data_IF_588760881966
#
_entry.id   IF_588760881966
#
_cell.length_a   1.000
_cell.length_b   1.000
_cell.length_c   1.000
_cell.angle_alpha   90.00
_cell.angle_beta   90.00
_cell.angle_gamma   90.00
#
_symmetry.space_group_name_H-M   'P 1'
#
loop_
_entity.id
_entity.type
_entity.pdbx_description
1 polymer ?
#
# COMPACT_ATOMS: atom_id res chain seq x y z
N UNK A 1 -26.49 -10.51 -40.18
CA UNK A 1 -25.51 -11.05 -39.40
C UNK A 1 -24.58 -9.82 -40.47
N UNK A 2 -24.18 -8.85 -39.15
CA UNK A 2 -23.27 -7.85 -39.54
C UNK A 2 -21.76 -8.12 -40.28
N UNK A 3 -21.46 -7.76 -41.19
CA UNK A 3 -19.96 -8.24 -42.03
C UNK A 3 -19.06 -7.76 -41.56
N UNK A 4 -18.22 -8.96 -40.77
CA UNK A 4 -17.49 -9.00 -39.73
C UNK A 4 -16.35 -8.28 -41.15
N UNK A 5 -15.69 -6.91 -40.96
CA UNK A 5 -14.62 -6.65 -42.04
C UNK A 5 -12.97 -7.36 -42.07
N UNK A 6 -12.49 -7.85 -42.71
CA UNK A 6 -11.22 -8.60 -42.39
C UNK A 6 -10.34 -7.67 -41.88
N UNK A 7 -9.74 -8.53 -40.88
CA UNK A 7 -8.95 -7.46 -40.19
C UNK A 7 -7.41 -7.37 -41.10
N UNK A 8 -7.18 -7.71 -42.12
CA UNK A 8 -5.88 -7.26 -43.36
C UNK A 8 -6.38 -6.20 -43.46
N UNK A 9 -7.55 -5.69 -43.46
CA UNK A 9 -8.54 -4.04 -44.22
C UNK A 9 -8.25 -3.28 -43.23
N UNK A 10 -7.94 -3.67 -41.57
CA UNK A 10 -8.16 -2.39 -40.89
C UNK A 10 -6.99 -1.56 -40.84
N UNK A 11 -5.88 -1.17 -41.28
CA UNK A 11 -4.90 -0.55 -41.33
C UNK A 11 -5.07 0.23 -43.08
N UNK A 12 -6.46 0.32 -43.72
CA UNK A 12 -6.89 0.87 -44.79
C UNK A 12 -8.22 1.94 -44.59
N UNK A 13 -8.96 1.41 -43.43
CA UNK A 13 -9.72 2.44 -42.75
C UNK A 13 -9.58 3.67 -42.15
N UNK A 14 -10.13 4.08 -42.62
CA UNK A 14 -10.10 6.33 -42.03
C UNK A 14 -9.61 5.72 -39.97
N UNK A 15 -9.21 6.88 -39.68
CA UNK A 15 -8.75 6.74 -37.94
C UNK A 15 -9.70 6.62 -37.40
N UNK A 16 -10.76 7.23 -37.72
CA UNK A 16 -12.45 7.82 -37.25
C UNK A 16 -13.31 5.89 -37.25
N UNK A 17 -12.90 4.69 -37.71
CA UNK A 17 -13.58 3.79 -37.96
C UNK A 17 -12.92 2.28 -37.32
N UNK A 18 -11.63 2.94 -36.98
CA UNK A 18 -10.52 1.89 -36.34
C UNK A 18 -10.99 2.06 -34.57
N UNK A 19 -11.11 0.68 -34.45
CA UNK A 19 -11.61 0.24 -32.99
C UNK A 19 -10.16 0.86 -32.21
N UNK A 20 -9.98 1.42 -31.59
CA UNK A 20 -8.60 2.09 -30.61
C UNK A 20 -8.05 1.48 -29.91
N UNK A 21 -7.39 0.66 -29.41
CA UNK A 21 -7.02 -0.50 -28.66
C UNK A 21 -7.23 0.80 -27.08
N UNK A 22 -7.93 -0.13 -26.41
CA UNK A 22 -8.16 0.26 -24.53
C UNK A 22 -6.96 0.60 -24.08
N UNK A 23 -6.85 1.92 -23.55
CA UNK A 23 -5.64 2.22 -22.64
C UNK A 23 -5.58 1.81 -20.92
N UNK A 24 -5.08 1.51 -20.73
CA UNK A 24 -4.82 1.25 -18.55
C UNK A 24 -3.65 1.43 -18.47
N UNK A 25 -3.91 2.67 -17.49
CA UNK A 25 -2.90 3.31 -16.84
C UNK A 25 -2.47 2.55 -15.53
N UNK A 26 -0.92 1.98 -15.44
CA UNK A 26 -0.93 1.12 -14.34
C UNK A 26 0.33 2.13 -13.17
N UNK A 27 0.08 2.17 -12.09
CA UNK A 27 0.92 2.66 -11.16
C UNK A 27 1.42 1.72 -10.04
N UNK A 28 2.49 1.41 -9.86
CA UNK A 28 3.13 0.58 -8.65
C UNK A 28 3.52 0.94 -7.43
N UNK A 29 2.48 0.75 -6.52
CA UNK A 29 2.77 0.88 -5.08
C UNK A 29 3.18 -0.44 -4.57
N UNK A 30 4.74 -0.34 -4.23
CA UNK A 30 5.91 -1.15 -3.44
C UNK A 30 6.52 -0.82 -2.15
N UNK A 31 6.38 -1.45 -1.11
CA UNK A 31 7.31 -1.44 0.04
C UNK A 31 6.30 -0.84 1.43
N UNK A 32 6.94 -0.97 2.19
CA UNK A 32 6.84 -0.45 3.73
C UNK A 32 6.32 0.92 3.47
N UNK A 33 4.95 1.42 3.85
CA UNK A 33 4.32 2.44 4.12
C UNK A 33 4.65 3.47 5.15
N UNK A 34 5.28 4.76 4.63
CA UNK A 34 5.68 5.83 6.09
C UNK A 34 7.13 6.05 5.76
N UNK A 35 7.79 7.00 7.02
CA UNK A 35 9.20 6.44 7.45
C UNK A 35 9.56 5.31 7.60
N UNK A 36 10.42 4.76 6.69
CA UNK A 36 10.93 3.68 7.02
C UNK A 36 12.37 3.71 7.58
N UNK A 37 13.15 4.98 7.20
CA UNK A 37 14.53 5.57 7.95
C UNK A 37 14.63 6.65 7.22
N UNK A 38 15.55 7.89 8.34
CA UNK A 38 15.42 9.42 8.16
C UNK A 38 16.21 9.13 6.82
N UNK A 39 16.64 8.40 5.71
CA UNK A 39 17.27 8.79 4.28
C UNK A 39 16.44 7.80 3.48
N UNK A 40 15.94 6.77 3.86
CA UNK A 40 15.02 5.83 2.63
C UNK A 40 13.62 6.40 3.42
N UNK A 41 12.84 7.02 2.61
CA UNK A 41 11.52 7.20 2.85
C UNK A 41 10.85 6.15 2.41
N UNK A 42 9.72 5.44 2.59
CA UNK A 42 8.57 4.69 2.28
C UNK A 42 7.51 4.60 1.34
N UNK A 43 6.54 4.21 1.04
CA UNK A 43 5.42 5.04 0.52
C UNK A 43 4.80 5.94 1.51
N UNK A 44 4.65 6.88 0.73
CA UNK A 44 3.89 8.80 0.99
C UNK A 44 2.83 9.48 0.40
N UNK A 45 1.99 9.81 0.44
CA UNK A 45 1.21 10.57 0.18
C UNK A 45 2.19 11.26 -0.87
N UNK A 46 2.52 12.16 -0.89
CA UNK A 46 3.52 13.16 -1.51
C UNK A 46 4.67 12.36 -2.48
N UNK A 47 4.95 11.53 -2.09
CA UNK A 47 5.63 10.28 -3.02
C UNK A 47 4.87 9.89 -4.22
N UNK A 48 3.94 9.76 -4.04
CA UNK A 48 2.74 8.85 -4.99
C UNK A 48 1.78 9.75 -5.82
N UNK A 49 1.47 11.00 -5.44
CA UNK A 49 0.31 11.86 -5.93
C UNK A 49 0.39 12.12 -7.00
N UNK A 50 1.96 12.83 -7.49
CA UNK A 50 2.00 12.92 -8.82
C UNK A 50 2.07 11.76 -9.53
N UNK A 51 1.95 10.69 -9.58
CA UNK A 51 2.31 9.10 -10.53
C UNK A 51 0.80 9.38 -10.79
N UNK A 52 -0.11 9.32 -9.08
CA UNK A 52 -1.62 9.29 -9.40
C UNK A 52 -1.99 10.34 -10.30
N UNK A 53 -1.83 11.29 -10.18
CA UNK A 53 -2.57 12.19 -11.08
C UNK A 53 -2.21 12.36 -12.67
N UNK A 54 -1.00 11.67 -12.83
CA UNK A 54 -0.96 11.40 -14.10
C UNK A 54 -1.08 10.20 -15.20
N UNK A 55 -1.46 9.23 -13.76
CA UNK A 55 -2.43 8.00 -14.28
C UNK A 55 -3.82 8.43 -14.59
N UNK A 56 -4.43 9.10 -13.56
CA UNK A 56 -5.94 9.39 -13.86
C UNK A 56 -5.97 10.81 -14.84
N UNK A 57 -5.10 11.24 -15.47
CA UNK A 57 -4.79 12.32 -16.07
C UNK A 57 -4.94 11.62 -17.85
N UNK A 58 -4.71 10.80 -17.73
CA UNK A 58 -4.20 10.00 -19.41
C UNK A 58 -5.63 10.23 -19.97
N UNK A 59 -5.45 10.68 -21.21
CA UNK A 59 -6.88 10.98 -21.84
C UNK A 59 -7.24 9.32 -22.46
N UNK A 60 -8.65 9.47 -22.28
CA UNK A 60 -8.87 8.43 -23.13
C UNK A 60 -8.55 6.89 -22.46
N UNK A 61 -8.23 6.72 -20.74
CA UNK A 61 -7.51 5.45 -20.26
C UNK A 61 -9.12 4.91 -20.20
N UNK A 62 -9.33 3.83 -19.70
CA UNK A 62 -10.66 3.06 -19.52
C UNK A 62 -10.34 2.29 -18.28
N UNK A 63 -8.97 1.95 -17.53
CA UNK A 63 -8.98 2.07 -16.12
C UNK A 63 -7.93 2.22 -15.49
N UNK A 64 -7.63 2.69 -14.15
CA UNK A 64 -6.20 2.93 -13.70
C UNK A 64 -6.05 1.51 -13.07
N UNK A 65 -4.88 0.80 -13.32
CA UNK A 65 -4.44 -0.56 -12.20
C UNK A 65 -3.52 0.22 -11.48
N UNK A 66 -3.41 0.03 -10.18
CA UNK A 66 -2.82 0.19 -8.57
C UNK A 66 -2.24 -1.37 -8.92
N UNK A 67 -0.81 -1.76 -8.53
CA UNK A 67 -0.32 -2.61 -8.59
C UNK A 67 0.15 -2.36 -7.03
N UNK A 68 -0.32 -3.48 -6.32
CA UNK A 68 -0.01 -3.24 -4.71
C UNK A 68 1.37 -4.22 -4.36
N UNK A 69 2.34 -3.87 -3.54
CA UNK A 69 2.79 -4.78 -3.13
C UNK A 69 3.51 -4.11 -2.09
N UNK A 70 2.56 -4.33 -0.46
CA UNK A 70 3.32 -3.60 0.98
C UNK A 70 2.83 -4.63 1.48
N UNK A 71 3.52 -4.90 2.83
CA UNK A 71 3.08 -5.24 4.49
C UNK A 71 2.32 -4.54 5.22
N UNK A 72 2.35 -3.16 4.72
CA UNK A 72 1.57 -1.95 5.27
C UNK A 72 2.49 -0.83 6.07
N UNK A 73 2.18 -0.65 6.89
CA UNK A 73 3.10 0.72 7.51
C UNK A 73 2.15 1.66 8.32
N UNK A 74 2.22 3.03 7.90
CA UNK A 74 1.67 4.49 8.87
C UNK A 74 0.50 3.96 8.42
N UNK A 75 -0.79 4.09 9.32
CA UNK A 75 -2.41 4.78 9.06
C UNK A 75 -2.47 5.48 8.35
N UNK A 76 -1.76 6.83 8.68
CA UNK A 76 -2.48 8.14 7.98
C UNK A 76 -1.73 7.92 6.65
N UNK A 77 -1.00 7.78 6.20
CA UNK A 77 -0.01 7.72 4.78
C UNK A 77 -1.03 6.93 4.58
N UNK A 78 -1.61 5.51 4.66
CA UNK A 78 -2.37 4.45 4.00
C UNK A 78 -3.35 5.03 4.04
N UNK A 79 -4.19 5.79 4.75
CA UNK A 79 -5.39 6.13 4.75
C UNK A 79 -5.47 7.67 3.59
N UNK A 80 -4.21 8.30 3.71
CA UNK A 80 -4.41 9.50 2.79
C UNK A 80 -4.14 9.04 1.00
N UNK A 81 -3.36 8.12 1.33
CA UNK A 81 -2.92 7.73 -0.54
C UNK A 81 -4.67 6.62 -0.68
N UNK A 82 -4.76 6.28 0.19
CA UNK A 82 -6.62 5.48 -0.30
C UNK A 82 -7.50 6.87 -0.48
N UNK A 83 -7.58 7.80 0.06
CA UNK A 83 -8.75 9.02 0.02
C UNK A 83 -7.87 9.52 -1.14
N UNK A 84 -6.76 9.97 -1.78
CA UNK A 84 -6.73 10.37 -3.13
C UNK A 84 -6.81 8.97 -4.06
N UNK A 85 -6.68 7.91 -4.04
CA UNK A 85 -7.02 7.41 -5.38
C UNK A 85 -8.65 7.22 -5.22
N UNK A 86 -9.50 7.06 -4.47
CA UNK A 86 -11.37 7.82 -4.36
C UNK A 86 -11.52 8.65 -5.17
N UNK A 87 -10.41 10.33 -4.53
CA UNK A 87 -10.97 11.18 -5.16
C UNK A 87 -11.10 11.43 -6.64
N UNK A 88 -9.36 11.11 -7.21
CA UNK A 88 -9.13 11.33 -8.56
C UNK A 88 -10.19 9.79 -9.17
N UNK A 89 -10.73 8.95 -9.26
CA UNK A 89 -11.60 7.94 -9.95
C UNK A 89 -12.71 8.74 -9.66
N UNK A 90 -13.62 9.15 -8.71
CA UNK A 90 -14.70 9.68 -8.54
C UNK A 90 -14.59 11.49 -10.03
N UNK A 91 -13.79 12.03 -9.18
CA UNK A 91 -13.54 13.07 -10.22
C UNK A 91 -13.37 12.90 -11.82
N UNK A 92 -12.84 11.88 -11.81
CA UNK A 92 -12.30 11.75 -13.68
C UNK A 92 -13.26 10.72 -13.68
N UNK A 93 -14.09 10.22 -13.15
CA UNK A 93 -15.00 9.41 -13.60
C UNK A 93 -14.11 7.71 -14.37
N UNK A 94 -13.27 7.31 -13.33
CA UNK A 94 -12.35 6.52 -14.23
C UNK A 94 -12.81 5.05 -12.95
N UNK A 95 -12.78 3.94 -13.31
CA UNK A 95 -12.69 2.31 -12.61
C UNK A 95 -11.35 2.03 -12.31
N UNK A 96 -10.87 1.96 -11.55
CA UNK A 96 -9.82 1.48 -10.47
C UNK A 96 -9.92 -0.12 -10.45
N UNK A 97 -9.04 -0.45 -10.66
CA UNK A 97 -8.32 -2.24 -10.58
C UNK A 97 -7.17 -2.20 -9.53
N UNK A 98 -7.42 -3.15 -8.23
CA UNK A 98 -6.21 -3.26 -7.62
C UNK A 98 -6.13 -4.53 -7.85
N UNK A 99 -4.54 -4.17 -7.92
CA UNK A 99 -4.07 -6.00 -8.23
C UNK A 99 -2.46 -6.17 -6.81
N UNK A 100 -2.89 -6.89 -6.95
CA UNK A 100 -1.83 -7.87 -4.82
C UNK A 100 -0.77 -8.66 -5.77
N UNK A 101 0.79 -8.12 -5.63
CA UNK A 101 1.59 -8.70 -5.82
C UNK A 101 1.92 -9.92 -4.60
N UNK A 102 3.20 -9.61 -4.15
CA UNK A 102 3.30 -10.70 -2.88
C UNK A 102 2.42 -10.44 -1.47
N UNK A 103 2.29 -9.19 -1.28
CA UNK A 103 1.65 -8.85 -0.51
C UNK A 103 0.49 -7.69 -0.48
N UNK A 104 -0.37 -7.44 0.28
CA UNK A 104 -1.35 -5.97 0.36
C UNK A 104 -1.72 -6.36 1.93
N UNK A 105 -0.98 -6.15 2.76
CA UNK A 105 -1.41 -6.50 4.20
C UNK A 105 -0.90 -5.39 5.19
N UNK A 106 -2.25 -5.22 6.01
CA UNK A 106 -2.35 -4.01 6.45
C UNK A 106 -2.69 -2.73 5.84
N UNK A 107 -1.66 -1.67 6.19
CA UNK A 107 -1.91 -0.35 5.07
C UNK A 107 -1.83 -0.92 3.63
N UNK A 108 -1.34 -1.70 3.52
CA UNK A 108 -1.48 -1.99 1.82
C UNK A 108 -2.99 -2.54 1.26
N UNK A 109 -3.85 -3.79 2.49
CA UNK A 109 -4.85 -3.87 2.00
C UNK A 109 -5.52 -2.82 2.19
N UNK A 110 -5.77 -1.43 3.00
CA UNK A 110 -6.21 -0.04 3.10
C UNK A 110 -6.21 0.06 1.86
N UNK A 111 -4.99 0.79 1.28
CA UNK A 111 -4.63 0.92 -0.05
C UNK A 111 -5.70 0.49 -1.61
N UNK A 112 -5.25 -1.17 -1.52
CA UNK A 112 -6.18 -1.82 -2.34
C UNK A 112 -7.67 -1.85 -1.95
N UNK A 113 -8.23 -1.68 -0.77
CA UNK A 113 -9.54 -1.18 -0.68
C UNK A 113 -10.09 0.25 -1.61
N UNK A 114 -9.24 0.79 -1.83
CA UNK A 114 -9.34 2.03 -2.82
C UNK A 114 -9.75 1.83 -4.04
N UNK A 115 -9.46 0.47 -4.53
CA UNK A 115 -10.25 0.27 -5.66
C UNK A 115 -11.47 -0.70 -5.98
N UNK A 116 -12.36 -0.36 -6.85
CA UNK A 116 -13.50 -1.32 -7.56
C UNK A 116 -13.37 -2.18 -7.14
N UNK A 117 -11.89 -3.03 -7.84
CA UNK A 117 -12.02 -4.62 -7.44
C UNK A 117 -10.26 -4.86 -7.48
N UNK A 118 -10.52 -5.88 -6.59
CA UNK A 118 -9.41 -6.10 -6.13
C UNK A 118 -8.96 -7.71 -6.93
N UNK A 119 -7.70 -7.78 -7.74
CA UNK A 119 -7.80 -9.44 -7.70
C UNK A 119 -6.05 -9.59 -7.34
N UNK A 120 -5.63 -10.79 -7.07
CA UNK A 120 -4.96 -11.17 -6.30
C UNK A 120 -3.86 -12.70 -7.24
N UNK A 121 -2.54 -12.86 -7.07
CA UNK A 121 -2.59 -14.52 -6.98
C UNK A 121 -2.91 -14.99 -5.86
N UNK A 122 -3.40 -16.86 -6.52
CA UNK A 122 -3.73 -17.35 -5.01
C UNK A 122 -2.92 -17.71 -4.11
N UNK A 123 -1.53 -17.32 -4.15
CA UNK A 123 -0.65 -17.40 -3.11
C UNK A 123 -0.37 -15.69 -2.25
N UNK A 124 -0.20 -14.73 -3.13
CA UNK A 124 -0.32 -13.44 -2.71
C UNK A 124 -1.09 -13.57 -1.24
N UNK A 125 -0.19 -12.84 -0.28
CA UNK A 125 -0.63 -12.54 1.25
C UNK A 125 -1.68 -11.13 1.11
N UNK A 126 -2.98 -11.23 1.59
CA UNK A 126 -3.89 -9.96 2.01
C UNK A 126 -4.43 -10.33 3.86
N UNK A 127 -5.03 -8.78 3.52
CA UNK A 127 -5.82 -8.50 4.77
C UNK A 127 -4.87 -8.15 5.99
N UNK A 128 -4.31 -8.70 7.12
CA UNK A 128 -3.67 -8.10 8.00
C UNK A 128 -4.68 -6.91 8.82
N UNK A 129 -6.01 -7.04 8.88
CA UNK A 129 -6.93 -5.95 9.17
C UNK A 129 -6.62 -5.47 10.77
N UNK A 130 -5.56 -5.04 10.92
CA UNK A 130 -5.78 -4.41 12.44
C UNK A 130 -4.14 -3.69 12.38
N UNK A 131 -4.41 -2.83 13.81
CA UNK A 131 -3.22 -2.23 14.54
C UNK A 131 -2.43 -2.87 15.55
N UNK A 132 -1.23 -2.55 14.95
CA UNK A 132 0.23 -3.21 16.57
C UNK A 132 0.99 -1.60 16.50
N UNK A 133 1.51 -2.04 17.88
CA UNK A 133 2.45 -1.00 18.44
C UNK A 133 3.24 -2.09 18.98
N UNK A 134 4.85 -1.71 18.41
CA UNK A 134 5.97 -3.13 19.04
C UNK A 134 7.24 -1.88 19.73
N UNK A 135 7.67 -2.97 20.49
CA UNK A 135 8.81 -2.11 21.09
C UNK A 135 9.61 -3.14 21.72
N UNK A 136 11.14 -2.62 22.63
CA UNK A 136 11.35 -3.27 24.05
C UNK A 136 11.37 -2.89 25.07
N UNK A 137 11.61 -3.35 26.07
CA UNK A 137 11.99 -3.31 27.39
C UNK A 137 13.44 -3.51 27.61
N UNK A 138 14.09 -2.50 28.03
CA UNK A 138 15.61 -2.43 28.52
C UNK A 138 15.86 -1.98 29.94
N UNK A 139 14.81 -1.38 30.50
CA UNK A 139 14.51 -0.94 32.33
C UNK A 139 15.78 -1.77 32.99
N UNK A 140 15.43 -3.28 32.52
CA UNK A 140 16.39 -4.17 33.51
C UNK A 140 17.51 -4.52 33.13
N UNK A 141 17.64 -4.44 31.87
CA UNK A 141 18.96 -4.36 31.34
C UNK A 141 20.03 -3.16 31.63
N UNK A 142 19.60 -1.53 31.25
CA UNK A 142 20.46 -0.40 32.08
C UNK A 142 20.65 -0.05 33.21
N UNK A 143 19.62 -1.36 34.65
CA UNK A 143 19.99 -1.17 35.95
C UNK A 143 21.49 -2.10 36.12
N UNK A 144 20.94 -3.23 35.11
CA UNK A 144 22.52 -4.30 34.99
C UNK A 144 24.00 -3.66 35.12
N UNK A 145 23.99 -2.97 33.69
CA UNK A 145 24.78 -2.16 33.32
C UNK A 145 24.97 -0.94 34.35
N UNK A 146 24.59 -0.07 35.70
CA UNK A 146 24.78 1.17 36.20
C UNK A 146 24.96 1.50 35.69
N UNK A 147 23.45 2.41 34.32
CA UNK A 147 23.03 3.30 33.89
C UNK A 147 21.98 3.67 34.66
N UNK A 148 21.85 5.05 35.20
CA UNK A 148 20.58 6.01 35.31
C UNK A 148 19.94 6.61 34.10
N UNK A 149 18.35 6.32 34.12
CA UNK A 149 17.87 6.68 33.27
C UNK A 149 17.24 8.11 34.05
N UNK A 150 17.60 9.59 33.22
CA UNK A 150 17.33 10.79 33.80
C UNK A 150 16.08 11.32 33.18
N UNK A 151 15.23 11.42 33.57
CA UNK A 151 13.93 12.06 32.76
C UNK A 151 12.97 13.33 33.27
N UNK A 152 12.97 14.28 32.33
CA UNK A 152 12.01 15.55 33.26
C UNK A 152 11.37 15.88 32.32
N UNK A 153 10.03 16.00 32.40
CA UNK A 153 8.50 16.60 31.37
C UNK A 153 7.71 16.89 32.48
N UNK A 154 7.14 17.50 30.88
CA UNK A 154 5.45 18.14 31.46
C UNK A 154 4.53 17.79 30.52
N UNK A 155 4.21 17.79 31.55
CA UNK A 155 2.13 16.72 30.74
C UNK A 155 2.84 15.44 31.62
N UNK A 156 1.36 14.73 31.30
CA UNK A 156 1.55 13.12 32.54
C UNK A 156 1.66 12.18 31.34
N UNK A 157 1.88 12.65 30.08
CA UNK A 157 1.73 11.38 28.66
C UNK A 157 2.94 11.58 28.32
N UNK A 158 4.24 12.34 28.50
CA UNK A 158 4.86 13.28 27.72
C UNK A 158 6.24 12.00 27.52
N UNK A 159 6.39 11.10 28.26
CA UNK A 159 7.16 9.98 28.31
C UNK A 159 6.36 8.17 28.43
N UNK A 160 5.06 8.69 27.76
CA UNK A 160 4.90 7.60 27.66
C UNK A 160 5.81 6.70 26.52
N UNK A 161 5.21 5.30 26.75
CA UNK A 161 6.21 4.57 25.43
C UNK A 161 7.75 4.28 25.66
N UNK A 162 8.33 5.11 26.82
CA UNK A 162 10.02 4.92 27.20
C UNK A 162 10.15 3.58 27.27
N UNK A 163 11.39 3.23 26.61
CA UNK A 163 11.73 1.72 26.34
C UNK A 163 12.71 1.30 27.89
N UNK A 164 12.76 2.24 28.71
CA UNK A 164 13.85 2.19 29.51
C UNK A 164 13.27 2.58 31.08
N UNK A 165 11.67 2.46 31.14
CA UNK A 165 11.04 2.82 32.18
C UNK A 165 10.24 0.96 32.40
N UNK A 166 9.72 0.60 33.52
CA UNK A 166 9.09 -0.27 33.53
C UNK A 166 7.26 0.21 32.96
N UNK A 167 6.48 -0.47 32.35
CA UNK A 167 5.45 -0.26 31.24
C UNK A 167 4.57 0.06 32.66
N UNK A 168 3.68 1.13 32.28
CA UNK A 168 2.46 1.75 32.96
C UNK A 168 1.08 1.57 33.11
N UNK A 169 0.45 0.73 33.44
CA UNK A 169 -0.53 0.26 32.76
C UNK A 169 -1.99 1.27 32.40
N UNK A 170 -1.51 2.71 32.87
CA UNK A 170 -2.41 3.81 32.64
C UNK A 170 -1.78 4.30 31.13
N UNK A 171 -0.57 4.26 30.81
CA UNK A 171 0.13 4.62 29.75
C UNK A 171 -0.68 3.50 28.46
N UNK A 172 -0.20 2.16 28.98
CA UNK A 172 -1.43 1.60 28.22
C UNK A 172 -2.59 1.27 27.68
N UNK A 173 -3.40 1.60 28.56
CA UNK A 173 -4.94 2.04 28.23
C UNK A 173 -4.93 3.17 27.70
N UNK A 174 -4.04 4.36 27.53
CA UNK A 174 -4.28 5.20 26.41
C UNK A 174 -3.59 4.83 24.98
N UNK A 175 -2.84 3.88 25.21
CA UNK A 175 -2.46 3.16 23.61
C UNK A 175 -2.90 2.70 23.05
N UNK A 176 -4.40 1.64 24.16
CA UNK A 176 -4.70 0.71 23.42
C UNK A 176 -6.23 1.59 22.47
N UNK A 177 -6.63 2.76 23.71
CA UNK A 177 -7.83 3.43 23.08
C UNK A 177 -6.88 4.23 21.56
N UNK A 178 -5.68 4.94 21.79
CA UNK A 178 -5.40 5.26 20.57
C UNK A 178 -5.71 4.14 19.05
N UNK A 179 -5.18 2.94 19.53
CA UNK A 179 -5.30 1.82 18.57
C UNK A 179 -6.79 1.62 18.28
N UNK A 180 -7.96 1.66 19.42
CA UNK A 180 -9.01 1.37 19.01
C UNK A 180 -9.34 2.07 17.71
N UNK A 181 -9.48 3.45 17.98
CA UNK A 181 -9.83 4.46 17.08
C UNK A 181 -9.38 4.46 15.89
N UNK A 182 -8.00 4.08 15.80
CA UNK A 182 -7.38 3.76 14.25
C UNK A 182 -8.23 2.47 13.76
N UNK A 183 -8.48 1.09 14.72
CA UNK A 183 -8.96 0.07 14.04
C UNK A 183 -10.37 0.78 13.77
N UNK A 184 -11.31 1.37 13.87
CA UNK A 184 -12.42 1.36 14.02
C UNK A 184 -12.55 2.14 12.63
N UNK A 185 -11.36 3.08 12.31
CA UNK A 185 -11.64 3.84 11.09
C UNK A 185 -11.17 2.75 9.61
N UNK A 186 -10.29 1.81 9.97
CA UNK A 186 -9.84 0.84 8.95
C UNK A 186 -11.15 -0.31 8.71
N UNK A 187 -11.51 -0.69 10.13
CA UNK A 187 -12.87 -1.61 9.81
C UNK A 187 -14.07 -1.11 9.04
N UNK A 188 -14.21 0.36 9.25
CA UNK A 188 -15.09 0.93 8.62
C UNK A 188 -15.34 1.22 7.27
N UNK A 189 -13.96 1.63 7.08
CA UNK A 189 -13.28 1.58 6.01
C UNK A 189 -13.47 0.36 4.97
N UNK A 190 -13.13 -0.65 5.77
CA UNK A 190 -12.91 -2.28 4.65
C UNK A 190 -14.44 -2.59 4.34
N UNK A 191 -15.38 -2.64 5.60
CA UNK A 191 -16.86 -2.93 5.64
C UNK A 191 -17.49 -2.28 4.02
N UNK A 192 -17.27 -0.63 4.23
CA UNK A 192 -17.58 0.06 3.05
C UNK A 192 -16.98 -0.50 1.70
N UNK A 193 -16.48 -0.90 1.55
CA UNK A 193 -15.49 -0.71 0.33
C UNK A 193 -15.59 -2.71 -0.10
N UNK A 194 -15.67 -3.53 1.13
CA UNK A 194 -16.12 -4.57 1.14
C UNK A 194 -17.51 -5.24 0.84
N UNK A 195 -18.37 -4.93 0.05
CA UNK A 195 -19.99 -5.43 0.84
C UNK A 195 -19.84 -6.78 0.90
N UNK A 196 -19.27 -7.27 -0.08
CA UNK A 196 -19.12 -9.08 -0.24
C UNK A 196 -18.68 -9.87 0.97
N UNK A 197 -18.37 -9.12 1.88
CA UNK A 197 -17.14 -9.88 3.16
C UNK A 197 -18.35 -11.09 3.53
N UNK A 198 -17.89 -12.19 3.81
CA UNK A 198 -18.48 -13.65 4.21
C UNK A 198 -18.76 -13.24 6.11
N UNK A 199 -20.17 -13.71 6.32
CA UNK A 199 -20.06 -13.44 8.02
C UNK A 199 -19.41 -14.95 8.12
N UNK A 200 -19.02 -15.67 9.41
CA UNK A 200 -19.09 -16.63 10.22
C UNK A 200 -17.31 -16.46 10.15
N UNK A 201 -16.21 -15.68 10.09
CA UNK A 201 -14.72 -15.50 10.23
C UNK A 201 -14.72 -13.96 10.98
N UNK A 202 -14.12 -13.86 11.83
CA UNK A 202 -13.71 -12.28 12.44
C UNK A 202 -12.54 -11.98 11.70
N UNK A 203 -12.50 -11.55 10.46
CA UNK A 203 -12.06 -10.42 9.84
C UNK A 203 -11.38 -9.36 10.49
N UNK A 204 -11.50 -9.04 11.40
CA UNK A 204 -10.51 -7.41 11.91
C UNK A 204 -9.79 -8.13 12.94
N UNK A 205 -9.30 -9.01 13.16
CA UNK A 205 -8.44 -9.68 14.10
C UNK A 205 -6.78 -9.52 13.69
N UNK A 206 -6.71 -9.07 12.69
CA UNK A 206 -4.87 -8.67 12.65
C UNK A 206 -4.41 -10.05 11.72
N UNK A 207 -5.48 -10.95 11.39
CA UNK A 207 -4.86 -12.47 10.58
C UNK A 207 -4.77 -11.94 9.00
N UNK A 208 -3.66 -12.70 8.43
CA UNK A 208 -3.62 -12.53 6.78
C UNK A 208 -4.12 -13.94 6.06
N UNK A 209 -4.57 -13.69 4.98
CA UNK A 209 -4.96 -14.97 4.01
C UNK A 209 -4.18 -14.73 2.53
N UNK A 210 -4.42 -16.13 2.44
CA UNK A 210 -3.58 -16.72 0.88
C UNK A 210 -4.70 -15.66 0.16
N UNK A 211 -4.41 -15.17 -1.26
CA UNK A 211 -5.49 -15.11 -2.35
C UNK A 211 -6.62 -15.42 -2.29
N UNK A 212 -6.63 -17.38 -2.94
CA UNK A 212 -7.48 -17.93 -2.79
C UNK A 212 -8.32 -17.94 -1.39
N UNK A 213 -7.91 -18.24 0.07
CA UNK A 213 -8.72 -17.97 1.06
C UNK A 213 -9.70 -16.68 1.25
N UNK A 214 -8.71 -15.57 0.51
CA UNK A 214 -9.56 -13.99 1.04
C UNK A 214 -10.94 -14.15 -0.08
N UNK A 215 -10.34 -14.62 -1.57
CA UNK A 215 -12.05 -14.82 -2.42
C UNK A 215 -13.22 -15.02 -1.58
N UNK A 216 -12.65 -16.39 -1.21
CA UNK A 216 -13.72 -17.70 0.14
C UNK A 216 -14.40 -16.26 0.67
N UNK A 217 -13.49 -15.41 1.47
CA UNK A 217 -13.75 -14.67 2.56
C UNK A 217 -14.72 -13.03 2.09
N UNK A 218 -14.43 -13.02 0.50
CA UNK A 218 -14.87 -11.62 0.29
C UNK A 218 -14.01 -10.48 0.14
N UNK A 219 -12.46 -10.77 0.66
CA UNK A 219 -11.24 -10.00 1.00
C UNK A 219 -10.87 -9.59 -0.66
N UNK A 220 -10.85 -10.27 -1.28
CA UNK A 220 -10.55 -10.08 -3.24
C UNK A 220 -12.09 -10.63 -3.60
N UNK A 221 -11.72 -10.15 -5.36
CA UNK A 221 -12.91 -10.46 -5.93
C UNK A 221 -12.72 -11.14 -6.89
N UNK A 222 -11.61 -11.56 -7.16
CA UNK A 222 -11.20 -12.66 -8.38
C UNK A 222 -9.90 -13.02 -8.08
N UNK A 223 -8.66 -13.94 -8.97
CA UNK A 223 -7.86 -14.55 -9.15
C UNK A 223 -7.24 -14.24 -10.01
N UNK A 224 -5.47 -13.76 -9.96
CA UNK A 224 -4.99 -13.43 -11.24
C UNK A 224 -3.42 -12.36 -11.39
N UNK A 225 -3.45 -12.18 -12.20
CA UNK A 225 -2.18 -11.47 -12.49
C UNK A 225 -2.40 -9.84 -13.66
N UNK A 226 -1.49 -9.00 -13.44
CA UNK A 226 -2.16 -7.58 -13.64
C UNK A 226 -2.54 -8.01 -15.57
N UNK A 227 -1.49 -8.62 -16.00
CA UNK A 227 -1.13 -8.71 -17.47
C UNK A 227 -2.38 -9.71 -17.93
N UNK A 228 -2.67 -10.56 -17.71
CA UNK A 228 -3.63 -11.46 -17.62
C UNK A 228 -5.14 -11.20 -17.34
N UNK A 229 -5.47 -10.46 -16.64
CA UNK A 229 -6.68 -9.84 -16.11
C UNK A 229 -7.02 -8.44 -17.17
N UNK A 230 -5.77 -7.88 -17.45
CA UNK A 230 -5.87 -6.52 -18.08
C UNK A 230 -6.53 -7.02 -19.72
N UNK A 231 -5.56 -8.31 -20.17
CA UNK A 231 -6.05 -8.50 -22.06
C UNK A 231 -7.49 -9.59 -21.82
N UNK A 232 -7.49 -10.36 -20.37
CA UNK A 232 -8.50 -10.94 -20.46
C UNK A 232 -9.90 -10.00 -21.13
N UNK A 233 -9.84 -8.66 -20.17
CA UNK A 233 -10.99 -7.69 -19.61
C UNK A 233 -11.10 -6.56 -20.79
N UNK A 234 -9.34 -6.14 -21.45
CA UNK A 234 -9.83 -5.17 -22.45
C UNK A 234 -9.63 -5.58 -23.65
N UNK A 235 -9.11 -6.49 -23.55
CA UNK A 235 -8.60 -7.52 -25.46
C UNK A 235 -7.29 -7.46 -25.37
N UNK A 236 -6.66 -8.37 -26.52
CA UNK A 236 -5.12 -8.81 -26.51
C UNK A 236 -4.63 -7.48 -26.71
N UNK A 237 -4.78 -6.43 -27.27
CA UNK A 237 -4.63 -5.30 -27.78
C UNK A 237 -4.13 -3.99 -26.91
N UNK A 238 -4.51 -4.49 -25.69
CA UNK A 238 -4.62 -3.59 -24.53
C UNK A 238 -3.08 -2.91 -24.39
N UNK A 239 -3.72 -1.33 -24.43
CA UNK A 239 -2.32 -0.16 -24.22
C UNK A 239 -2.18 -0.41 -22.47
N UNK A 240 -1.29 -1.45 -22.16
CA UNK A 240 -0.79 -1.13 -20.68
C UNK A 240 -0.01 0.22 -20.72
N UNK A 241 0.25 1.38 -19.89
CA UNK A 241 0.66 2.17 -19.41
C UNK A 241 1.34 2.56 -18.64
N UNK A 242 2.74 2.06 -18.16
CA UNK A 242 3.12 2.24 -16.97
C UNK A 242 3.55 3.56 -16.70
N UNK A 243 2.78 3.84 -15.00
CA UNK A 243 3.09 5.64 -14.50
C UNK A 243 4.65 4.92 -14.05
N UNK A 244 5.83 5.28 -14.11
CA UNK A 244 6.95 5.65 -13.51
C UNK A 244 6.50 6.53 -12.25
N UNK A 245 7.07 6.09 -11.41
CA UNK A 245 7.48 6.80 -10.14
C UNK A 245 8.16 7.91 -10.32
N UNK A 246 7.66 9.20 -9.56
CA UNK A 246 8.18 10.45 -9.48
C UNK A 246 9.45 10.40 -9.09
N UNK A 247 10.67 9.57 -9.28
CA UNK A 247 11.34 9.71 -8.87
C UNK A 247 12.63 10.75 -8.81
N UNK A 248 12.84 11.58 -8.07
CA UNK A 248 13.70 12.71 -7.60
C UNK A 248 14.77 12.76 -9.38
N UNK A 249 15.17 14.09 -9.79
CA UNK A 249 16.23 14.10 -10.90
C UNK A 249 17.66 13.13 -10.60
N UNK A 250 17.65 12.59 -11.87
CA UNK A 250 18.97 12.00 -11.79
C UNK A 250 20.31 12.43 -11.10
N UNK A 251 20.30 14.22 -11.31
CA UNK A 251 21.29 14.81 -10.35
C UNK A 251 20.91 14.76 -9.31
N UNK A 252 19.93 15.29 -8.39
CA UNK A 252 19.54 14.76 -6.89
C UNK A 252 20.21 13.63 -6.50
N UNK A 253 20.12 13.01 -7.03
CA UNK A 253 20.58 11.64 -7.03
C UNK A 253 22.41 10.67 -6.40
N UNK A 254 22.48 12.09 -7.69
CA UNK A 254 24.25 11.88 -7.93
C UNK A 254 24.72 12.98 -6.78
N UNK A 255 24.45 13.65 -6.37
CA UNK A 255 24.82 14.83 -5.36
C UNK A 255 24.34 14.21 -4.31
N UNK A 256 23.26 13.79 -3.83
CA UNK A 256 23.02 12.97 -2.71
C UNK A 256 24.41 11.81 -2.56
N UNK A 257 24.85 11.35 -2.91
CA UNK A 257 26.18 10.77 -3.08
C UNK A 257 27.28 11.43 -3.24
N UNK A 258 27.42 12.34 -3.26
CA UNK A 258 28.66 12.89 -3.44
C UNK A 258 28.56 14.18 -2.38
N UNK A 259 28.07 14.07 -1.02
CA UNK A 259 28.34 14.89 -0.35
C UNK A 259 29.39 14.41 0.99
N UNK A 260 29.88 14.67 1.49
CA UNK A 260 30.84 14.24 2.75
C UNK A 260 30.20 14.07 4.03
N UNK A 261 30.12 13.06 4.53
CA UNK A 261 29.71 12.71 5.59
C UNK A 261 29.19 11.44 5.67
N UNK A 262 29.58 10.37 5.20
CA UNK A 262 28.86 9.08 4.67
C UNK A 262 28.62 8.70 6.08
N UNK A 263 26.93 8.72 6.62
CA UNK A 263 26.55 7.80 6.89
C UNK A 263 25.00 6.81 6.31
N UNK A 264 25.49 6.77 4.71
CA UNK A 264 24.73 6.07 3.83
C UNK A 264 24.67 4.80 4.19
N UNK A 265 25.29 4.49 4.07
CA UNK A 265 25.70 2.76 4.32
C UNK A 265 25.01 1.89 5.01
N UNK A 266 25.45 3.02 6.48
CA UNK A 266 24.79 2.53 8.04
C UNK A 266 22.98 2.74 8.39
N UNK A 267 23.02 4.20 7.46
CA UNK A 267 21.23 4.11 7.04
C UNK A 267 20.84 3.12 6.43
N UNK A 268 21.63 2.84 4.80
CA UNK A 268 20.84 1.94 4.26
C UNK A 268 20.45 0.63 4.87
N UNK A 269 21.57 0.06 5.51
CA UNK A 269 21.11 -1.13 6.08
C UNK A 269 20.20 -0.76 7.48
N UNK A 270 20.73 -0.27 8.04
CA UNK A 270 19.31 -0.09 9.07
C UNK A 270 17.55 -0.12 8.65
N UNK A 271 17.48 0.42 6.98
CA UNK A 271 16.37 0.45 6.38
C UNK A 271 15.90 -0.77 5.84
N UNK A 272 17.04 -1.45 5.58
CA UNK A 272 16.96 -3.02 4.56
C UNK A 272 16.42 -3.67 6.11
N UNK A 273 16.85 -3.93 7.09
CA UNK A 273 16.82 -4.29 8.27
C UNK A 273 15.24 -4.12 8.54
N UNK A 274 14.99 -3.03 8.63
CA UNK A 274 13.37 -2.70 8.76
C UNK A 274 12.47 -3.28 7.79
N UNK A 275 12.89 -3.08 6.25
CA UNK A 275 11.92 -3.42 5.72
C UNK A 275 11.97 -5.29 5.71
N UNK A 276 12.96 -5.93 5.93
CA UNK A 276 12.94 -7.14 5.99
C UNK A 276 12.38 -7.70 7.59
N UNK A 277 12.38 -6.69 7.91
CA UNK A 277 11.64 -6.76 9.63
C UNK A 277 10.12 -6.99 9.25
N UNK A 278 9.73 -5.89 8.44
CA UNK A 278 8.33 -5.82 8.58
C UNK A 278 7.47 -6.84 7.59
N UNK A 279 8.13 -7.28 6.30
CA UNK A 279 7.80 -8.79 5.28
C UNK A 279 7.89 -9.88 6.55
N UNK A 280 9.12 -10.08 7.30
CA UNK A 280 9.03 -11.28 8.10
C UNK A 280 7.80 -11.76 8.78
N UNK A 281 7.19 -10.38 9.29
CA UNK A 281 5.43 -10.78 9.98
C UNK A 281 4.69 -11.72 9.03
N UNK A 282 5.07 -11.45 7.60
CA UNK A 282 3.74 -12.27 6.80
C UNK A 282 4.30 -13.63 6.69
N UNK A 283 5.72 -13.92 6.81
CA UNK A 283 6.63 -15.40 6.14
C UNK A 283 6.88 -15.32 5.06
N UNK A 284 7.40 -13.51 4.48
CA UNK A 284 7.78 -13.36 3.15
C UNK A 284 9.45 -12.73 3.32
#
# INVERSE_FOLDING_TARGET
MPLAFPAFLHPLLPARFRTRPKRVAVVRLSGVIGAVSPIRRGLSIAAVAGSLEQAFGLKGVAAVAIVVNSPGGSPAQSHLIHRRIRALAEEKRVPVLAFVEDAAASGGYMIACAADEIVADPTSVVGSIGVVSAGFGFDRLIERIGVERRVHTQGEAKAMLDPFRPEDPADVARLKALQADVQTVFTDLVRSRRPNLKPGEDLFTGAVWTGRSALELGLVDGLGDVRSTLRARFGDDVEIRMIAEARGSFVARLLRRAAPGGTGLADEAIGAIAERAAWARLGL
#
